data_IF_480300301354
#
_entry.id   IF_480300301354
#
_cell.length_a   1.000
_cell.length_b   1.000
_cell.length_c   1.000
_cell.angle_alpha   90.00
_cell.angle_beta   90.00
_cell.angle_gamma   90.00
#
_symmetry.space_group_name_H-M   'P 1'
#
loop_
_entity.id
_entity.type
_entity.pdbx_description
1 polymer ?
#
# COMPACT_ATOMS: atom_id res chain seq x y z
N UNK A 1 19.48 49.94 23.86
CA UNK A 1 18.22 49.29 23.35
C UNK A 1 19.21 48.58 22.60
N UNK A 2 19.63 47.36 23.25
CA UNK A 2 20.19 46.09 22.34
C UNK A 2 20.05 44.67 23.32
N UNK A 3 18.60 44.70 23.36
CA UNK A 3 18.74 43.01 24.63
C UNK A 3 16.95 42.40 23.73
N UNK A 4 16.93 42.56 22.32
CA UNK A 4 15.67 42.00 22.28
C UNK A 4 16.18 41.05 20.46
N UNK A 5 17.10 40.71 20.18
CA UNK A 5 17.55 40.10 19.54
C UNK A 5 18.47 38.66 19.61
N UNK A 6 18.65 38.14 20.95
CA UNK A 6 19.55 37.39 21.20
C UNK A 6 18.82 35.83 21.30
N UNK A 7 17.17 35.96 21.71
CA UNK A 7 16.43 35.11 21.88
C UNK A 7 15.76 34.66 20.44
N UNK A 8 16.16 33.97 19.91
CA UNK A 8 15.49 32.94 18.82
C UNK A 8 15.44 31.77 19.26
N UNK A 9 13.91 31.18 19.73
CA UNK A 9 13.81 30.36 20.58
C UNK A 9 14.38 29.23 19.27
N UNK A 10 15.66 28.50 19.82
CA UNK A 10 16.18 27.22 18.78
C UNK A 10 15.30 26.22 18.83
N UNK A 11 14.20 26.15 17.96
CA UNK A 11 13.44 24.92 17.56
C UNK A 11 13.57 24.23 17.27
N UNK A 12 14.08 23.19 18.37
CA UNK A 12 14.85 22.07 18.81
C UNK A 12 13.28 20.85 17.83
N UNK A 13 14.16 19.76 17.28
CA UNK A 13 13.02 18.58 16.47
C UNK A 13 13.35 17.49 17.55
N UNK A 14 11.75 17.65 18.34
CA UNK A 14 11.79 16.90 19.30
C UNK A 14 12.42 15.12 19.58
N UNK A 15 13.08 14.67 20.51
CA UNK A 15 13.81 13.45 20.54
C UNK A 15 12.80 12.35 20.07
N UNK A 16 13.47 10.88 19.70
CA UNK A 16 12.86 10.12 19.22
C UNK A 16 11.88 8.98 20.29
N UNK A 17 12.73 9.49 21.56
CA UNK A 17 11.91 8.94 22.86
C UNK A 17 10.67 9.66 23.61
N UNK A 18 10.70 11.41 22.83
CA UNK A 18 9.70 12.04 23.42
C UNK A 18 8.40 11.83 22.31
N UNK A 19 8.82 11.64 21.14
CA UNK A 19 7.56 10.80 20.15
C UNK A 19 6.91 9.83 20.38
N UNK A 20 7.64 8.53 20.71
CA UNK A 20 7.17 7.68 21.65
C UNK A 20 6.51 7.65 22.55
N UNK A 21 6.97 8.30 23.62
CA UNK A 21 6.63 8.51 24.82
C UNK A 21 5.30 9.58 24.44
N UNK A 22 5.07 10.26 23.54
CA UNK A 22 3.80 10.99 23.40
C UNK A 22 2.73 10.24 22.53
N UNK A 23 3.48 9.04 22.03
CA UNK A 23 3.06 8.24 20.93
C UNK A 23 1.69 7.44 21.71
N UNK A 24 2.46 7.15 22.69
CA UNK A 24 1.69 5.85 23.95
C UNK A 24 0.93 6.74 24.38
N UNK A 25 1.14 8.00 25.23
CA UNK A 25 -0.26 8.60 25.55
C UNK A 25 -1.05 8.99 24.95
N UNK A 26 -0.81 9.11 23.98
CA UNK A 26 -1.86 10.12 22.91
C UNK A 26 -2.81 8.14 22.55
N UNK A 27 -2.27 7.28 22.00
CA UNK A 27 -3.24 6.10 21.81
C UNK A 27 -3.60 5.70 23.31
N UNK A 28 -3.08 5.75 24.57
CA UNK A 28 -4.10 5.41 25.65
C UNK A 28 -5.08 6.56 26.09
N UNK A 29 -4.79 7.64 25.85
CA UNK A 29 -5.85 8.52 25.90
C UNK A 29 -7.40 8.12 24.74
N UNK A 30 -7.13 7.79 23.60
CA UNK A 30 -7.70 7.47 22.12
C UNK A 30 -8.76 6.19 22.46
N UNK A 31 -8.06 5.25 23.61
CA UNK A 31 -8.35 4.08 23.66
C UNK A 31 -9.06 4.51 24.73
N UNK A 32 -9.15 5.20 25.69
CA UNK A 32 -9.90 5.50 26.26
C UNK A 32 -11.37 5.92 26.41
N UNK A 33 -11.09 6.28 25.23
CA UNK A 33 -12.54 6.64 24.51
C UNK A 33 -13.17 6.23 24.05
N UNK A 34 -13.19 4.63 23.88
CA UNK A 34 -13.55 4.01 23.35
C UNK A 34 -12.93 3.81 21.58
N UNK A 35 -11.70 4.48 21.07
CA UNK A 35 -12.10 4.38 19.76
C UNK A 35 -10.75 3.19 19.30
N UNK A 36 -11.09 2.34 18.60
CA UNK A 36 -10.27 1.50 17.48
C UNK A 36 -9.03 2.18 16.96
N UNK A 37 -7.70 2.50 17.47
CA UNK A 37 -6.77 2.44 16.62
C UNK A 37 -5.91 1.66 15.64
N UNK A 38 -5.52 1.69 14.42
CA UNK A 38 -4.66 1.04 14.03
C UNK A 38 -3.70 1.78 13.61
N UNK A 39 -2.73 1.97 14.49
CA UNK A 39 -1.07 2.24 14.75
C UNK A 39 -0.22 1.78 13.50
N UNK A 40 0.64 2.33 12.93
CA UNK A 40 1.85 1.87 12.32
C UNK A 40 2.32 1.21 13.16
N UNK A 41 3.75 0.00 12.84
CA UNK A 41 4.56 -0.48 13.40
C UNK A 41 5.13 -1.05 12.88
N UNK A 42 6.66 -0.79 12.93
CA UNK A 42 7.59 -1.02 11.69
C UNK A 42 8.48 -2.34 12.44
N UNK A 43 8.19 -3.55 11.89
CA UNK A 43 9.14 -4.72 12.36
C UNK A 43 10.66 -4.60 11.58
N UNK A 44 11.85 -4.26 12.60
CA UNK A 44 13.18 -4.37 12.18
C UNK A 44 13.83 -3.53 11.09
N UNK A 45 14.71 -2.79 10.69
CA UNK A 45 15.47 -1.99 9.86
C UNK A 45 15.15 -1.24 9.37
N UNK A 46 14.35 -1.93 7.80
CA UNK A 46 13.56 -1.43 6.91
C UNK A 46 12.02 -1.28 7.24
N UNK A 47 12.00 -0.04 6.76
CA UNK A 47 10.16 0.11 6.88
C UNK A 47 9.17 -1.19 6.10
N UNK A 48 9.44 -1.15 4.95
CA UNK A 48 9.13 -2.27 4.13
C UNK A 48 9.52 -3.00 3.39
N UNK A 49 9.46 -4.33 3.29
CA UNK A 49 9.88 -5.69 3.40
C UNK A 49 10.16 -5.98 1.65
N UNK A 50 8.88 -5.66 1.36
CA UNK A 50 8.48 -6.51 0.24
C UNK A 50 8.61 -5.75 -0.83
N UNK A 51 8.58 -6.08 -2.16
CA UNK A 51 9.04 -5.50 -3.75
C UNK A 51 7.55 -4.16 -3.73
N UNK A 52 6.20 -4.77 -3.36
CA UNK A 52 5.32 -3.54 -3.72
C UNK A 52 5.16 -2.80 -2.80
N UNK A 53 5.36 -2.73 -1.45
CA UNK A 53 5.40 -1.41 -0.31
C UNK A 53 6.78 -0.98 -0.74
N UNK A 54 8.17 -1.22 -1.03
CA UNK A 54 9.21 -0.58 -2.07
C UNK A 54 8.62 0.39 -2.32
N UNK A 55 8.13 -0.50 -4.08
CA UNK A 55 7.95 0.51 -4.89
C UNK A 55 6.93 1.63 -4.91
N UNK A 56 5.94 0.97 -3.58
CA UNK A 56 5.23 2.37 -3.18
C UNK A 56 5.74 3.19 -2.67
N UNK A 57 6.77 3.10 -1.60
CA UNK A 57 7.63 3.94 -1.39
C UNK A 57 8.21 4.91 -2.36
N UNK A 58 8.71 4.06 -3.22
CA UNK A 58 9.58 4.82 -4.61
C UNK A 58 8.80 5.60 -5.46
N UNK A 59 7.54 5.16 -5.02
CA UNK A 59 6.58 6.48 -5.98
C UNK A 59 6.18 7.51 -5.23
N UNK A 60 5.72 7.55 -3.99
CA UNK A 60 5.55 8.05 -3.19
C UNK A 60 7.12 9.56 -3.17
N UNK A 61 8.24 8.96 -3.10
CA UNK A 61 9.26 9.88 -3.31
C UNK A 61 9.53 10.76 -4.27
N UNK A 62 8.75 10.40 -5.47
CA UNK A 62 8.35 11.53 -6.46
C UNK A 62 7.32 12.48 -6.30
N UNK A 63 6.94 12.45 -5.59
CA UNK A 63 6.17 13.74 -5.31
C UNK A 63 7.04 15.00 -4.22
N UNK A 64 7.78 15.06 -3.81
CA UNK A 64 8.53 15.13 -2.33
C UNK A 64 9.37 16.40 -3.38
N UNK A 65 8.69 17.74 -2.61
CA UNK A 65 9.75 18.95 -3.47
C UNK A 65 11.08 18.98 -2.48
N UNK A 66 10.72 18.51 -1.13
CA UNK A 66 12.11 18.34 0.00
C UNK A 66 12.63 16.88 0.49
N UNK A 67 14.07 16.79 0.02
CA UNK A 67 14.47 15.51 0.70
C UNK A 67 14.44 15.65 2.22
N UNK A 68 14.70 16.40 3.07
CA UNK A 68 14.81 17.09 4.25
C UNK A 68 13.34 16.72 4.91
N UNK A 69 12.11 16.46 4.31
CA UNK A 69 10.54 16.29 4.81
C UNK A 69 10.55 15.02 4.54
N UNK A 70 11.25 13.93 3.84
CA UNK A 70 11.14 12.78 3.64
C UNK A 70 12.09 11.96 4.91
N UNK A 71 13.48 12.47 5.10
CA UNK A 71 13.80 11.93 6.31
C UNK A 71 13.35 12.17 7.43
N UNK A 72 12.47 13.18 7.43
CA UNK A 72 12.04 12.71 8.81
C UNK A 72 10.22 12.44 9.04
N UNK A 73 9.89 12.05 7.67
CA UNK A 73 8.75 11.43 7.90
C UNK A 73 9.39 9.60 8.23
N UNK A 74 10.63 9.48 7.23
CA UNK A 74 10.76 8.40 7.64
C UNK A 74 11.56 8.07 9.37
N UNK A 75 11.87 9.00 9.91
CA UNK A 75 12.00 9.29 11.15
C UNK A 75 10.88 9.16 11.92
N UNK A 76 9.83 9.31 11.69
CA UNK A 76 8.68 9.57 12.51
C UNK A 76 7.71 8.25 12.13
N UNK A 77 7.49 7.58 11.35
CA UNK A 77 7.72 6.46 11.00
C UNK A 77 7.81 5.78 11.95
N UNK A 78 9.33 4.64 11.90
CA UNK A 78 9.84 4.35 12.74
C UNK A 78 9.88 4.39 13.88
N UNK A 79 9.16 6.22 14.87
CA UNK A 79 9.66 6.35 15.84
C UNK A 79 7.78 5.72 16.44
N UNK A 80 6.85 5.05 15.94
CA UNK A 80 5.53 4.76 15.69
C UNK A 80 5.07 6.07 16.11
N UNK A 81 5.48 7.49 15.56
CA UNK A 81 4.46 8.31 15.17
C UNK A 81 2.87 8.31 14.72
N UNK A 82 2.90 7.70 13.96
CA UNK A 82 1.71 7.11 13.09
C UNK A 82 0.97 6.02 14.43
N UNK A 83 -0.29 6.95 14.72
CA UNK A 83 -0.82 6.18 16.02
C UNK A 83 -1.97 5.73 15.65
N UNK A 84 -2.34 5.99 14.36
CA UNK A 84 -3.55 5.50 13.62
C UNK A 84 -3.47 6.20 11.98
N UNK A 85 -3.78 4.93 11.39
CA UNK A 85 -4.06 4.94 10.01
C UNK A 85 -4.79 3.92 9.42
N UNK A 86 -5.42 4.97 8.72
CA UNK A 86 -7.20 3.87 8.14
C UNK A 86 -6.92 4.36 6.59
N UNK A 87 -7.21 3.10 5.87
CA UNK A 87 -6.84 2.97 3.98
C UNK A 87 -8.77 2.83 4.15
N UNK A 88 -9.26 3.85 3.44
CA UNK A 88 -10.63 3.46 2.53
C UNK A 88 -10.60 3.85 1.25
N UNK A 89 -11.60 3.20 0.37
CA UNK A 89 -12.09 4.00 -0.83
C UNK A 89 -11.38 5.31 -1.14
N UNK A 90 -10.41 5.28 -1.96
CA UNK A 90 -10.10 6.83 -2.40
C UNK A 90 -9.15 7.69 -1.31
N UNK A 91 -9.41 7.02 -0.42
CA UNK A 91 -8.81 8.01 0.75
C UNK A 91 -8.43 6.86 2.15
N UNK A 92 -6.85 8.19 2.13
CA UNK A 92 -6.60 7.45 3.83
C UNK A 92 -6.59 8.84 4.65
N UNK A 93 -6.79 8.07 5.92
CA UNK A 93 -6.87 9.04 7.18
C UNK A 93 -6.19 8.13 8.05
N UNK A 94 -5.39 9.70 8.39
CA UNK A 94 -3.94 9.37 9.48
C UNK A 94 -4.00 10.42 10.22
N UNK A 95 -3.33 9.74 12.11
CA UNK A 95 -2.98 10.72 13.42
C UNK A 95 -1.76 10.36 13.11
N UNK A 96 -0.97 11.74 13.47
CA UNK A 96 0.32 11.80 13.29
C UNK A 96 0.93 12.32 14.92
N UNK A 97 1.27 11.97 15.78
CA UNK A 97 1.72 12.34 16.92
C UNK A 97 3.19 13.37 16.20
N UNK A 98 3.27 14.39 16.62
CA UNK A 98 4.46 15.21 16.43
C UNK A 98 4.99 16.21 17.91
N UNK A 99 5.09 17.56 17.30
CA UNK A 99 5.41 18.26 18.94
C UNK A 99 4.15 18.33 20.31
N UNK A 100 2.75 18.67 19.21
CA UNK A 100 1.80 19.05 20.08
C UNK A 100 1.90 18.26 20.36
N UNK A 101 0.33 18.48 21.97
CA UNK A 101 -0.27 17.29 23.02
C UNK A 101 -1.16 16.65 22.27
N UNK A 102 -1.90 17.13 21.21
CA UNK A 102 -2.95 16.38 20.54
C UNK A 102 -2.45 16.10 18.46
N UNK A 103 -2.19 14.59 18.15
CA UNK A 103 -1.82 14.34 17.05
C UNK A 103 -2.52 15.19 15.97
N UNK A 104 -1.71 15.27 14.84
CA UNK A 104 -2.03 16.24 13.52
C UNK A 104 -2.91 14.95 12.86
N UNK A 105 -4.31 15.83 12.32
CA UNK A 105 -5.10 14.93 11.49
C UNK A 105 -4.24 15.02 10.36
N UNK A 106 -3.92 13.99 9.73
CA UNK A 106 -3.47 13.71 8.10
C UNK A 106 -5.06 13.03 7.50
N UNK A 107 -4.95 13.57 5.79
CA UNK A 107 -5.93 13.15 5.13
C UNK A 107 -5.15 13.18 3.53
N UNK A 108 -4.95 12.01 2.91
CA UNK A 108 -4.79 11.71 1.57
C UNK A 108 -5.70 11.34 0.71
N UNK A 109 -6.36 11.95 -0.27
CA UNK A 109 -6.92 11.65 -1.46
C UNK A 109 -6.37 10.74 -2.32
N UNK A 110 -6.85 9.82 -2.63
CA UNK A 110 -6.57 9.28 -4.26
C UNK A 110 -7.57 9.23 -5.42
N UNK A 111 -7.64 10.15 -6.14
CA UNK A 111 -8.41 9.64 -7.17
C UNK A 111 -8.74 8.38 -7.43
N UNK A 112 -9.86 7.75 -7.42
CA UNK A 112 -10.38 6.32 -8.08
C UNK A 112 -9.84 6.28 -9.32
N UNK A 113 -9.85 5.05 -9.90
CA UNK A 113 -9.86 4.62 -11.38
C UNK A 113 -10.67 4.31 -12.49
N UNK A 114 -10.83 4.52 -13.47
CA UNK A 114 -11.68 5.16 -14.64
C UNK A 114 -12.61 3.40 -14.35
N UNK A 115 -13.20 2.90 -14.65
CA UNK A 115 -13.77 1.91 -14.89
C UNK A 115 -13.38 1.08 -15.87
N UNK A 116 -12.74 1.56 -17.38
CA UNK A 116 -11.88 0.72 -18.14
C UNK A 116 -10.72 0.84 -17.33
N UNK A 117 -9.86 1.59 -16.90
CA UNK A 117 -8.75 1.18 -16.61
C UNK A 117 -8.44 -0.09 -15.88
N UNK A 118 -9.95 0.23 -14.57
CA UNK A 118 -10.16 -0.94 -13.58
C UNK A 118 -10.25 -2.72 -14.42
N UNK A 119 -11.10 -2.26 -15.88
CA UNK A 119 -11.17 -3.56 -16.17
C UNK A 119 -9.85 -4.30 -16.81
N UNK A 120 -9.32 -2.68 -17.42
CA UNK A 120 -8.20 -3.32 -18.15
C UNK A 120 -6.81 -3.73 -16.97
N UNK A 121 -6.82 -3.62 -16.14
CA UNK A 121 -5.99 -4.21 -14.36
C UNK A 121 -6.41 -4.84 -14.42
N UNK A 122 -7.71 -5.43 -14.24
CA UNK A 122 -8.37 -6.97 -13.86
C UNK A 122 -7.92 -8.20 -15.20
N UNK A 123 -7.61 -7.86 -16.46
CA UNK A 123 -7.87 -8.46 -17.32
C UNK A 123 -6.04 -8.69 -17.41
N UNK A 124 -5.06 -7.61 -16.97
CA UNK A 124 -4.15 -7.46 -17.07
C UNK A 124 -3.30 -9.03 -15.92
N UNK A 125 -4.25 -8.51 -14.54
CA UNK A 125 -3.85 -9.50 -13.43
C UNK A 125 -4.29 -11.07 -13.89
N UNK A 126 -5.17 -11.05 -14.75
CA UNK A 126 -5.58 -12.88 -15.26
C UNK A 126 -4.70 -13.30 -16.20
N UNK A 127 -4.00 -12.28 -16.64
CA UNK A 127 -3.15 -12.95 -18.10
C UNK A 127 -1.82 -13.51 -16.86
N UNK A 128 -1.29 -12.58 -16.45
CA UNK A 128 -0.01 -12.86 -15.22
C UNK A 128 -0.40 -13.50 -14.37
N UNK A 129 -1.18 -13.75 -13.38
CA UNK A 129 -1.38 -14.50 -12.04
C UNK A 129 -1.93 -15.93 -12.68
N UNK A 130 -0.78 -16.84 -12.86
CA UNK A 130 -1.09 -17.95 -13.22
C UNK A 130 -1.58 -18.64 -11.42
N UNK A 131 -1.56 -18.14 -10.52
CA UNK A 131 -1.75 -18.65 -9.05
C UNK A 131 -2.09 -17.41 -8.37
N UNK A 132 -4.04 -17.36 -8.38
CA UNK A 132 -4.80 -16.65 -7.97
C UNK A 132 -4.62 -16.79 -6.07
N UNK A 133 -4.29 -17.83 -6.12
CA UNK A 133 -3.91 -18.33 -4.40
C UNK A 133 -2.68 -17.46 -3.46
N UNK A 134 -1.86 -17.24 -4.78
CA UNK A 134 -0.86 -16.26 -4.35
C UNK A 134 -1.47 -14.90 -4.18
N UNK A 135 -1.99 -14.82 -5.39
CA UNK A 135 -2.70 -13.00 -5.09
C UNK A 135 -3.47 -13.13 -3.42
N UNK A 136 -4.24 -14.07 -3.11
CA UNK A 136 -5.18 -13.61 -1.97
C UNK A 136 -4.31 -14.25 -0.54
N UNK A 137 -3.34 -14.81 -0.62
CA UNK A 137 -2.17 -14.95 0.04
C UNK A 137 -1.51 -13.69 0.57
N UNK A 138 -1.90 -12.49 -0.43
CA UNK A 138 -1.15 -11.22 0.07
C UNK A 138 0.31 -11.61 -0.49
N UNK A 139 0.88 -12.38 -1.75
CA UNK A 139 1.76 -12.43 -2.41
C UNK A 139 1.60 -12.16 -3.56
N UNK A 140 2.61 -10.86 -3.77
CA UNK A 140 2.00 -10.20 -5.81
C UNK A 140 3.88 -10.95 -6.22
N UNK A 141 3.54 -11.48 -7.49
CA UNK A 141 4.93 -11.90 -7.92
C UNK A 141 5.40 -10.15 -8.91
N UNK A 142 6.23 -11.17 -9.74
CA UNK A 142 7.08 -9.59 -9.73
C UNK A 142 6.85 -9.16 -11.29
N UNK A 143 6.36 -10.05 -11.69
CA UNK A 143 5.63 -9.69 -13.40
C UNK A 143 4.33 -8.91 -13.15
N UNK A 144 3.87 -9.16 -12.06
CA UNK A 144 3.08 -7.85 -11.68
C UNK A 144 3.31 -6.33 -11.10
N UNK A 145 4.98 -6.34 -11.28
CA UNK A 145 5.29 -5.18 -11.09
C UNK A 145 4.85 -3.55 -12.22
N UNK A 146 4.94 -3.95 -13.44
CA UNK A 146 4.68 -3.24 -14.16
C UNK A 146 2.99 -2.65 -14.29
N UNK A 147 2.44 -3.71 -13.97
CA UNK A 147 0.61 -3.06 -13.50
C UNK A 147 0.42 -2.01 -12.11
N UNK A 148 1.77 -1.66 -11.46
CA UNK A 148 1.60 -1.11 -10.52
C UNK A 148 2.45 0.31 -10.95
N UNK A 149 3.12 -0.07 -11.68
CA UNK A 149 3.98 1.22 -11.73
C UNK A 149 3.91 1.81 -13.01
N UNK A 150 3.04 1.17 -14.32
CA UNK A 150 2.71 1.65 -15.55
C UNK A 150 1.90 3.13 -15.18
N UNK A 151 2.26 3.73 -16.48
CA UNK A 151 1.28 4.94 -16.64
C UNK A 151 -0.23 4.74 -16.56
N UNK A 152 -0.71 3.70 -16.63
CA UNK A 152 -2.34 3.53 -16.39
C UNK A 152 -2.29 2.31 -15.08
N UNK A 153 -1.02 2.44 -13.98
CA UNK A 153 -0.54 1.25 -13.14
C UNK A 153 -1.53 1.56 -11.86
N UNK A 154 -1.65 0.69 -10.73
CA UNK A 154 -2.65 0.83 -9.89
C UNK A 154 -1.73 2.43 -8.83
N UNK A 155 -0.60 2.61 -8.93
CA UNK A 155 -0.05 3.64 -8.65
C UNK A 155 -0.47 5.00 -8.68
N UNK A 156 -1.17 6.04 -8.03
CA UNK A 156 -1.35 7.17 -8.16
C UNK A 156 -0.37 7.84 -8.93
N UNK A 157 -0.90 8.83 -10.06
CA UNK A 157 0.24 9.56 -10.37
C UNK A 157 0.04 11.46 -9.44
N UNK A 158 1.34 11.98 -9.44
CA UNK A 158 0.90 13.13 -8.79
C UNK A 158 -0.33 14.14 -8.87
N UNK A 159 -1.10 13.90 -10.38
CA UNK A 159 -2.33 14.53 -10.44
C UNK A 159 -3.47 13.93 -9.82
N UNK A 160 -2.97 12.59 -9.73
CA UNK A 160 -4.40 11.76 -8.85
C UNK A 160 -4.17 11.69 -7.14
N UNK A 161 -3.02 12.17 -6.23
CA UNK A 161 -3.04 12.57 -5.35
C UNK A 161 -3.28 13.98 -5.07
N UNK A 162 -3.24 14.17 -3.60
CA UNK A 162 -3.56 15.12 -2.57
C UNK A 162 -3.76 15.26 -1.39
N UNK A 163 -2.71 15.90 -0.80
CA UNK A 163 -2.81 15.93 0.70
C UNK A 163 -3.31 17.35 1.22
N UNK A 164 -3.51 16.83 2.69
CA UNK A 164 -4.22 17.58 3.66
C UNK A 164 -3.70 17.86 5.07
N UNK A 165 -3.11 18.21 5.96
CA UNK A 165 -2.29 17.80 7.16
C UNK A 165 -2.90 19.16 7.51
N UNK A 166 -3.35 18.92 9.48
CA UNK A 166 -3.65 19.94 10.27
C UNK A 166 -2.09 20.64 10.77
N UNK A 167 -1.24 20.60 10.36
CA UNK A 167 0.35 21.32 10.92
C UNK A 167 0.47 22.47 10.26
N UNK A 168 0.97 23.48 11.03
CA UNK A 168 1.12 24.74 10.30
C UNK A 168 2.43 24.73 9.16
N UNK A 169 2.92 23.72 8.69
CA UNK A 169 4.03 23.98 7.70
C UNK A 169 3.07 23.94 6.27
N UNK A 170 3.69 24.73 5.48
CA UNK A 170 3.20 24.94 4.31
C UNK A 170 3.56 24.40 2.66
N UNK A 171 4.19 23.33 2.83
CA UNK A 171 4.51 21.88 2.56
C UNK A 171 3.46 21.38 2.28
N UNK A 172 3.32 20.92 0.78
CA UNK A 172 2.41 20.05 0.03
C UNK A 172 2.50 19.06 0.88
N UNK A 173 3.69 18.20 0.74
CA UNK A 173 4.04 16.85 1.72
C UNK A 173 4.97 17.30 2.81
N UNK A 174 4.58 17.73 3.87
CA UNK A 174 5.34 18.10 5.51
C UNK A 174 5.47 16.33 5.86
N UNK A 175 6.17 16.33 6.81
CA UNK A 175 6.59 15.42 7.48
C UNK A 175 5.62 14.26 8.19
N UNK A 176 4.56 14.92 8.40
CA UNK A 176 3.43 13.86 8.96
C UNK A 176 2.65 13.04 7.44
N UNK A 177 2.67 14.03 6.31
CA UNK A 177 2.04 13.61 5.44
C UNK A 177 3.22 12.24 4.92
N UNK A 178 4.62 12.65 4.81
CA UNK A 178 5.46 11.19 4.86
C UNK A 178 5.54 10.32 5.34
N UNK A 179 5.26 10.68 6.77
CA UNK A 179 5.46 9.31 7.51
C UNK A 179 3.90 8.84 7.37
N UNK A 180 2.80 9.40 6.96
CA UNK A 180 1.53 8.66 6.62
C UNK A 180 1.56 7.64 5.15
N UNK A 181 2.32 8.53 4.04
CA UNK A 181 3.10 7.60 3.11
C UNK A 181 3.69 6.01 3.28
N UNK A 182 4.81 6.39 4.16
CA UNK A 182 5.45 5.45 4.47
C UNK A 182 4.77 4.46 5.64
N UNK A 183 3.80 5.14 5.88
CA UNK A 183 2.92 3.92 6.82
C UNK A 183 1.80 3.49 6.11
N UNK A 184 1.46 3.85 4.66
CA UNK A 184 0.70 3.22 4.21
C UNK A 184 1.68 1.85 3.50
N UNK A 185 2.79 2.49 2.79
CA UNK A 185 3.85 1.21 2.56
C UNK A 185 3.85 0.13 3.33
N UNK A 186 4.02 0.67 4.97
CA UNK A 186 4.19 -0.73 6.09
C UNK A 186 2.98 -1.69 6.02
N UNK A 187 1.44 -0.62 5.72
CA UNK A 187 0.14 -1.52 5.95
C UNK A 187 -0.01 -2.20 4.99
N UNK A 188 0.15 -1.84 3.18
CA UNK A 188 0.50 -2.89 1.99
C UNK A 188 1.30 -3.55 2.15
N UNK A 189 2.30 -3.47 2.56
CA UNK A 189 3.17 -4.51 2.65
C UNK A 189 2.45 -5.57 3.80
N UNK A 190 1.80 -5.77 4.46
CA UNK A 190 0.94 -6.40 6.06
C UNK A 190 -0.36 -7.26 4.88
N UNK A 191 -1.15 -5.94 4.11
CA UNK A 191 -2.14 -6.34 3.25
C UNK A 191 -2.17 -5.57 2.47
N UNK A 192 -1.85 -6.25 1.12
CA UNK A 192 -1.42 -5.92 -0.26
C UNK A 192 -2.97 -5.94 -0.66
N UNK A 193 -4.28 -6.66 -0.49
CA UNK A 193 -5.55 -6.16 -1.24
C UNK A 193 -6.09 -4.48 -0.89
N UNK A 194 -5.34 -4.04 0.08
CA UNK A 194 -5.83 -2.62 0.42
C UNK A 194 -5.30 -1.66 -1.08
N UNK A 195 -4.92 -2.38 -1.63
CA UNK A 195 -4.19 -1.54 -2.93
C UNK A 195 -5.36 -1.02 -3.87
N UNK A 196 -5.93 -2.34 -3.79
CA UNK A 196 -7.36 -2.73 -5.20
C UNK A 196 -8.38 -1.41 -4.16
N UNK A 197 -8.74 -1.73 -3.01
CA UNK A 197 -9.58 -0.91 -2.14
C UNK A 197 -9.14 0.49 -2.19
N UNK A 198 -8.01 1.15 -1.57
CA UNK A 198 -7.63 2.32 -2.21
C UNK A 198 -7.70 3.05 -3.75
N UNK A 199 -7.18 2.32 -4.71
CA UNK A 199 -8.17 2.57 -5.98
C UNK A 199 -9.16 2.51 -6.47
N UNK A 200 -10.24 1.83 -5.33
CA UNK A 200 -11.86 1.89 -6.00
C UNK A 200 -12.12 0.72 -6.37
N UNK A 201 -11.21 -0.50 -6.75
CA UNK A 201 -11.99 -1.52 -7.10
C UNK A 201 -12.22 -2.64 -6.29
N UNK A 202 -13.45 -3.05 -6.25
CA UNK A 202 -13.90 -4.38 -5.35
C UNK A 202 -13.32 -5.41 -5.17
N UNK A 203 -12.62 -5.47 -4.15
CA UNK A 203 -11.47 -7.17 -4.29
C UNK A 203 -12.54 -8.00 -4.24
N UNK A 204 -13.89 -7.83 -3.84
CA UNK A 204 -14.32 -9.32 -3.87
C UNK A 204 -15.18 -9.48 -5.49
N UNK A 205 -15.60 -8.55 -6.46
CA UNK A 205 -15.81 -8.55 -7.78
C UNK A 205 -14.62 -9.17 -7.85
N UNK A 206 -12.97 -8.48 -7.93
CA UNK A 206 -12.23 -8.79 -8.59
C UNK A 206 -11.61 -10.25 -8.51
N UNK A 207 -11.92 -10.85 -7.11
CA UNK A 207 -11.88 -12.45 -6.85
C UNK A 207 -13.26 -12.84 -7.70
N UNK A 208 -13.86 -12.88 -7.95
CA UNK A 208 -15.02 -13.48 -8.37
C UNK A 208 -14.90 -13.57 -9.59
N UNK A 209 -14.59 -12.54 -10.44
CA UNK A 209 -14.29 -12.39 -12.14
C UNK A 209 -12.78 -13.24 -12.50
N UNK A 210 -11.48 -12.99 -11.49
CA UNK A 210 -10.87 -14.28 -11.71
C UNK A 210 -10.80 -15.67 -11.42
N UNK A 211 -11.74 -15.79 -10.37
CA UNK A 211 -12.42 -16.99 -10.29
C UNK A 211 -13.10 -18.02 -11.49
N UNK A 212 -14.05 -17.00 -11.98
CA UNK A 212 -14.73 -17.34 -13.17
C UNK A 212 -13.89 -17.62 -14.54
N UNK A 213 -13.15 -16.27 -14.61
CA UNK A 213 -11.82 -16.95 -15.58
C UNK A 213 -11.15 -18.11 -15.89
N UNK A 214 -10.61 -18.73 -14.50
CA UNK A 214 -10.32 -19.67 -13.93
C UNK A 214 -10.75 -20.61 -14.28
N UNK A 215 -11.92 -20.75 -14.12
CA UNK A 215 -12.76 -22.11 -14.29
C UNK A 215 -13.11 -21.61 -15.78
N UNK A 216 -13.06 -20.72 -16.09
CA UNK A 216 -13.26 -21.11 -17.77
C UNK A 216 -11.95 -21.53 -18.89
N UNK A 217 -11.25 -21.51 -18.20
CA UNK A 217 -10.00 -21.25 -18.90
C UNK A 217 -9.44 -23.23 -18.67
N UNK A 218 -9.87 -23.36 -17.35
CA UNK A 218 -9.76 -24.56 -17.09
C UNK A 218 -10.72 -25.76 -17.99
N UNK A 219 -11.57 -25.17 -17.97
CA UNK A 219 -12.71 -25.90 -19.10
C UNK A 219 -12.31 -26.27 -20.13
N UNK A 220 -11.76 -24.90 -20.98
CA UNK A 220 -11.06 -24.88 -22.36
C UNK A 220 -9.99 -25.54 -22.52
N UNK A 221 -9.17 -25.79 -21.35
CA UNK A 221 -8.26 -26.26 -21.86
C UNK A 221 -7.94 -28.28 -21.51
N UNK A 222 -9.36 -28.20 -20.59
CA UNK A 222 -9.62 -29.88 -20.32
C UNK A 222 -10.05 -30.65 -21.68
N UNK A 223 -10.39 -30.21 -22.66
CA UNK A 223 -10.81 -30.50 -24.21
C UNK A 223 -9.51 -30.57 -24.89
N UNK A 224 -8.27 -29.76 -24.66
CA UNK A 224 -7.06 -30.10 -26.01
C UNK A 224 -6.23 -30.79 -24.73
N UNK A 225 -6.15 -32.12 -25.27
CA UNK A 225 -5.01 -33.24 -24.83
C UNK A 225 -3.70 -32.80 -25.35
N UNK A 226 -3.40 -32.89 -23.71
CA UNK A 226 -1.67 -33.06 -23.77
C UNK A 226 -0.74 -33.30 -24.87
N UNK A 227 0.35 -33.18 -25.19
CA UNK A 227 1.23 -33.61 -25.77
C UNK A 227 1.98 -34.90 -25.36
N UNK A 228 1.92 -35.56 -23.90
CA UNK A 228 1.72 -36.43 -23.10
C UNK A 228 0.61 -37.74 -22.75
N UNK A 229 -0.89 -37.52 -23.50
CA UNK A 229 -1.76 -37.86 -23.41
C UNK A 229 -1.18 -38.95 -24.95
N UNK A 230 -1.71 -40.33 -24.88
CA UNK A 230 -1.59 -41.08 -26.11
C UNK A 230 -3.07 -41.30 -26.25
N UNK A 231 -3.01 -41.11 -27.73
CA UNK A 231 -4.65 -41.66 -28.37
C UNK A 231 -5.03 -43.12 -28.04
N UNK A 232 -6.25 -43.28 -27.57
CA UNK A 232 -6.17 -44.36 -26.99
C UNK A 232 -6.11 -45.75 -28.01
N UNK A 233 -5.76 -45.60 -29.50
CA UNK A 233 -5.45 -46.48 -30.43
C UNK A 233 -4.43 -46.55 -30.46
N UNK A 234 -3.56 -46.00 -29.65
CA UNK A 234 -1.85 -46.18 -29.52
C UNK A 234 -1.92 -46.80 -28.29
N UNK A 235 -2.48 -46.60 -27.38
CA UNK A 235 -2.34 -47.59 -26.33
C UNK A 235 -2.58 -49.18 -26.53
N UNK A 236 -3.54 -49.65 -27.26
CA UNK A 236 -3.85 -51.05 -27.95
C UNK A 236 -2.24 -51.64 -28.34
N UNK A 237 -1.59 -50.41 -29.02
CA UNK A 237 -0.32 -51.04 -29.30
C UNK A 237 0.78 -51.30 -28.79
N UNK A 238 0.73 -50.72 -27.97
CA UNK A 238 2.03 -50.47 -26.82
C UNK A 238 1.63 -51.75 -25.67
N UNK A 239 0.44 -52.13 -25.89
CA UNK A 239 0.39 -53.48 -24.98
C UNK A 239 0.01 -54.96 -25.38
N UNK A 240 0.21 -54.68 -27.00
CA UNK A 240 0.06 -55.89 -27.36
C UNK A 240 -1.38 -56.49 -27.70
N UNK A 241 -2.81 -56.01 -27.15
CA UNK A 241 -3.99 -56.56 -26.89
C UNK A 241 -3.86 -56.67 -28.30
N UNK A 242 -4.31 -57.79 -29.26
CA UNK A 242 -4.70 -57.91 -30.58
C UNK A 242 -6.11 -58.55 -30.03
N UNK A 243 -7.14 -58.29 -31.08
CA UNK A 243 -8.43 -58.63 -30.51
C UNK A 243 -8.32 -60.05 -31.16
#
# INVERSE_FOLDING_TARGET
MSRYWNDTPRYSQPTAAEIRQKSAESKKKEQSKGKMLEPVTIQGRTIVNNWWGKAWCDNLEQYADYDSRLDRGRRYVRTGAVIDLKIQKGKIISRVQGTRKTPYKVEIRISPLSEEKCQAIIQRCEKKVQNLEELMSGNFPLEMKELFQGQDGLFPTPKEISFSCSCPDWALMCKHVAASLYGVGVRLDEQPLLFFELRGIDVGKFIDVTLASKVDSMLANAEKPSSRIMDSDDVASLFGVLD
#
